data_IF_380435911856
#
_entry.id   IF_380435911856
#
_cell.length_a   1.000
_cell.length_b   1.000
_cell.length_c   1.000
_cell.angle_alpha   90.00
_cell.angle_beta   90.00
_cell.angle_gamma   90.00
#
_symmetry.space_group_name_H-M   'P 1'
#
loop_
_entity.id
_entity.type
_entity.pdbx_description
1 polymer ?
#
# COMPACT_ATOMS: atom_id res chain seq x y z
N UNK A 1 -24.37 8.15 -14.70
CA UNK A 1 -23.66 8.82 -14.03
C UNK A 1 -22.86 10.32 -14.97
N UNK A 2 -23.06 11.18 -15.24
CA UNK A 2 -22.49 12.03 -15.91
C UNK A 2 -21.30 12.61 -16.01
N UNK A 3 -20.41 12.43 -16.48
CA UNK A 3 -18.84 13.16 -16.55
C UNK A 3 -18.47 13.80 -17.46
N UNK A 4 -18.00 15.03 -17.29
CA UNK A 4 -17.36 15.87 -18.04
C UNK A 4 -16.00 15.27 -18.99
N UNK A 5 -16.44 15.48 -20.51
CA UNK A 5 -15.36 15.14 -21.17
C UNK A 5 -14.04 16.08 -21.36
N UNK A 6 -12.87 15.57 -21.33
CA UNK A 6 -11.30 16.44 -20.82
C UNK A 6 -11.61 17.02 -22.11
N UNK A 7 -11.93 16.93 -22.85
CA UNK A 7 -11.04 17.26 -24.44
C UNK A 7 -12.50 18.02 -24.73
N UNK A 8 -13.08 18.49 -24.87
CA UNK A 8 -14.01 18.43 -25.37
C UNK A 8 -15.23 20.10 -24.55
N UNK A 9 -15.15 19.19 -23.50
CA UNK A 9 -15.94 19.91 -22.33
C UNK A 9 -17.39 19.11 -22.07
N UNK A 10 -17.80 18.94 -23.34
CA UNK A 10 -19.04 18.09 -23.34
C UNK A 10 -19.41 16.87 -22.20
N UNK A 11 -20.66 17.40 -21.68
CA UNK A 11 -21.35 15.95 -20.28
C UNK A 11 -21.74 14.77 -21.36
N UNK A 12 -21.39 13.52 -20.72
CA UNK A 12 -21.81 12.48 -21.59
C UNK A 12 -22.24 10.84 -20.64
N UNK A 13 -22.86 10.27 -20.06
CA UNK A 13 -23.37 9.49 -19.58
C UNK A 13 -22.72 8.10 -20.03
N UNK A 14 -22.29 7.73 -18.75
CA UNK A 14 -21.10 6.74 -18.54
C UNK A 14 -21.83 5.34 -17.16
N UNK A 15 -21.98 4.43 -17.80
CA UNK A 15 -22.33 3.43 -17.08
C UNK A 15 -21.35 2.76 -15.76
N UNK A 16 -20.07 3.12 -15.89
CA UNK A 16 -19.02 2.83 -15.31
C UNK A 16 -18.47 4.16 -14.69
N UNK A 17 -17.95 4.14 -13.42
CA UNK A 17 -17.02 5.62 -12.55
C UNK A 17 -15.75 5.45 -13.19
N UNK A 18 -14.90 4.04 -13.56
CA UNK A 18 -14.02 3.52 -13.39
C UNK A 18 -12.99 4.31 -14.98
N UNK A 19 -12.05 5.74 -14.62
CA UNK A 19 -11.13 6.02 -15.76
C UNK A 19 -11.84 6.41 -17.19
N UNK A 20 -13.14 6.60 -17.29
CA UNK A 20 -13.70 7.11 -18.30
C UNK A 20 -13.04 8.39 -18.75
N UNK A 21 -12.75 9.44 -19.25
CA UNK A 21 -12.41 10.48 -19.38
C UNK A 21 -12.44 11.15 -20.45
N UNK A 22 -13.47 10.74 -21.71
CA UNK A 22 -13.34 11.29 -23.07
C UNK A 22 -15.05 10.63 -23.24
N UNK A 23 -15.51 11.26 -24.20
CA UNK A 23 -16.89 11.14 -24.52
C UNK A 23 -16.97 10.35 -25.77
N UNK A 24 -15.80 10.04 -26.78
CA UNK A 24 -15.76 9.83 -27.68
C UNK A 24 -14.33 9.01 -27.84
N UNK A 25 -14.16 8.00 -29.29
CA UNK A 25 -12.80 7.72 -29.80
C UNK A 25 -12.41 8.96 -30.17
N UNK A 26 -13.30 9.80 -30.71
CA UNK A 26 -12.35 11.07 -31.48
C UNK A 26 -11.42 12.02 -30.58
N UNK A 27 -12.36 12.08 -29.42
CA UNK A 27 -11.55 13.19 -28.38
C UNK A 27 -10.71 12.31 -27.64
N UNK A 28 -10.78 10.22 -27.55
CA UNK A 28 -9.45 9.86 -27.17
C UNK A 28 -8.10 10.43 -28.14
N UNK A 29 -8.63 10.11 -29.56
CA UNK A 29 -7.42 10.18 -30.48
C UNK A 29 -6.93 11.32 -30.23
N UNK A 30 -7.80 12.47 -30.56
CA UNK A 30 -7.34 14.33 -30.05
C UNK A 30 -6.53 14.30 -28.99
N UNK A 31 -6.27 13.47 -27.34
CA UNK A 31 -5.74 13.52 -26.76
C UNK A 31 -4.45 12.93 -27.40
N UNK A 32 -4.23 12.15 -27.72
CA UNK A 32 -3.07 11.19 -28.49
C UNK A 32 -2.27 12.91 -29.09
N UNK A 33 -3.01 13.02 -29.89
CA UNK A 33 -2.61 14.23 -31.26
C UNK A 33 -1.79 15.19 -30.42
N UNK A 34 -2.82 15.90 -29.27
CA UNK A 34 -1.69 17.05 -28.26
C UNK A 34 -1.12 16.13 -27.69
N UNK A 35 -0.78 15.17 -27.48
CA UNK A 35 0.43 14.92 -26.86
C UNK A 35 1.75 14.18 -27.53
N UNK A 36 1.08 13.83 -28.71
CA UNK A 36 2.58 13.84 -29.60
C UNK A 36 2.95 15.29 -30.02
N UNK A 37 2.31 16.30 -30.88
CA UNK A 37 2.47 16.88 -31.69
C UNK A 37 2.41 18.43 -30.57
N UNK A 38 1.26 18.52 -29.64
CA UNK A 38 1.23 19.37 -28.87
C UNK A 38 2.40 20.41 -28.35
N UNK A 39 2.04 21.79 -27.92
CA UNK A 39 3.27 22.97 -28.02
C UNK A 39 4.06 22.72 -26.79
N UNK A 40 4.89 22.55 -26.94
CA UNK A 40 6.59 22.03 -26.09
C UNK A 40 6.64 23.46 -25.45
N UNK A 41 6.80 23.45 -24.01
CA UNK A 41 6.78 24.35 -22.86
C UNK A 41 8.20 24.12 -22.25
N UNK A 42 8.92 25.12 -22.12
CA UNK A 42 10.48 25.09 -21.46
C UNK A 42 9.88 24.48 -19.59
N UNK A 43 10.74 23.76 -19.41
CA UNK A 43 10.57 22.56 -18.36
C UNK A 43 12.09 22.42 -17.51
N UNK A 44 11.77 22.57 -16.46
CA UNK A 44 13.37 22.21 -15.21
C UNK A 44 13.33 20.85 -15.32
N UNK A 45 14.54 20.21 -15.75
CA UNK A 45 14.50 18.71 -15.50
C UNK A 45 14.54 18.02 -13.78
N UNK A 46 13.74 17.55 -13.75
CA UNK A 46 13.55 17.34 -12.32
C UNK A 46 14.49 16.70 -11.65
N UNK A 47 15.54 15.88 -12.34
CA UNK A 47 16.70 15.28 -11.81
C UNK A 47 18.21 16.09 -11.58
N UNK A 48 18.59 16.68 -12.88
CA UNK A 48 19.62 17.22 -13.16
C UNK A 48 19.33 18.99 -13.22
N UNK A 49 18.04 19.87 -13.18
CA UNK A 49 17.91 21.07 -13.17
C UNK A 49 18.38 21.86 -14.38
N UNK A 50 18.35 21.47 -15.09
CA UNK A 50 18.76 21.88 -16.98
C UNK A 50 16.68 22.35 -17.22
N UNK A 51 17.18 23.10 -18.19
CA UNK A 51 15.92 23.39 -18.77
C UNK A 51 16.20 22.68 -20.34
N UNK A 52 14.52 22.57 -20.33
CA UNK A 52 14.85 22.14 -21.67
C UNK A 52 13.10 21.73 -22.25
N UNK A 53 12.77 21.94 -23.74
CA UNK A 53 11.70 21.64 -24.13
C UNK A 53 10.89 20.35 -24.08
N UNK A 54 9.58 20.51 -23.23
CA UNK A 54 8.56 19.10 -23.12
C UNK A 54 7.16 19.20 -23.03
N UNK A 55 6.71 18.37 -23.44
CA UNK A 55 5.07 18.13 -23.08
C UNK A 55 4.55 18.25 -21.77
N UNK A 56 3.76 18.85 -20.96
CA UNK A 56 3.10 19.03 -19.92
C UNK A 56 3.16 17.56 -19.10
N UNK A 57 3.37 16.29 -19.37
CA UNK A 57 3.80 14.95 -18.65
C UNK A 57 5.37 14.86 -19.06
N UNK A 58 5.93 15.54 -19.29
CA UNK A 58 7.32 14.95 -19.25
C UNK A 58 7.82 15.83 -18.14
N UNK A 59 8.42 15.32 -16.98
CA UNK A 59 9.80 15.27 -15.42
C UNK A 59 10.96 15.61 -15.97
N UNK A 60 11.56 14.98 -17.16
CA UNK A 60 13.04 15.16 -17.06
C UNK A 60 13.48 15.06 -18.26
N UNK A 61 14.68 15.72 -18.68
CA UNK A 61 14.99 16.51 -19.96
C UNK A 61 15.30 15.06 -20.79
N UNK A 62 15.54 13.63 -20.22
CA UNK A 62 15.72 12.45 -21.24
C UNK A 62 15.96 11.37 -19.88
N UNK A 63 15.79 10.49 -20.95
CA UNK A 63 16.03 8.80 -20.59
C UNK A 63 16.75 8.23 -19.55
N UNK A 64 17.97 8.90 -20.16
CA UNK A 64 19.01 8.80 -18.98
C UNK A 64 18.77 9.32 -17.30
N UNK A 65 18.34 10.79 -17.71
CA UNK A 65 17.83 11.36 -16.23
C UNK A 65 16.60 10.43 -15.43
N UNK A 66 16.09 10.11 -16.46
CA UNK A 66 14.63 8.98 -15.87
C UNK A 66 14.96 7.87 -14.94
N UNK A 67 16.24 7.26 -15.66
CA UNK A 67 16.59 5.72 -15.24
C UNK A 67 17.21 6.23 -14.08
N UNK A 68 18.44 6.74 -14.09
CA UNK A 68 19.34 7.22 -12.60
C UNK A 68 18.70 7.94 -11.79
N UNK A 69 17.61 8.77 -11.54
CA UNK A 69 16.64 8.85 -10.78
C UNK A 69 16.11 7.66 -10.27
N UNK A 70 15.70 6.96 -11.05
CA UNK A 70 15.14 5.65 -10.63
C UNK A 70 16.12 4.77 -9.64
N UNK A 71 17.61 4.59 -10.49
CA UNK A 71 18.61 3.61 -9.43
C UNK A 71 18.44 4.47 -8.13
N UNK A 72 18.47 5.99 -8.14
CA UNK A 72 18.96 6.56 -6.59
C UNK A 72 17.64 5.93 -5.87
N UNK A 73 16.53 5.95 -6.33
CA UNK A 73 15.15 5.29 -5.88
C UNK A 73 15.58 3.94 -5.13
N UNK A 74 16.02 2.88 -5.47
CA UNK A 74 16.17 1.70 -5.42
C UNK A 74 17.21 1.48 -4.51
N UNK A 75 18.16 2.42 -4.52
CA UNK A 75 19.27 2.69 -3.17
C UNK A 75 18.47 2.98 -2.07
N UNK A 76 17.64 3.32 -1.64
CA UNK A 76 16.73 3.49 -0.51
C UNK A 76 17.23 2.74 0.49
N UNK A 77 18.09 3.33 2.01
CA UNK A 77 17.98 2.31 2.75
C UNK A 77 17.26 1.46 3.33
N UNK A 78 17.22 -0.07 3.70
CA UNK A 78 16.32 -1.27 3.86
C UNK A 78 16.53 -1.27 5.20
N UNK A 79 15.73 -0.91 6.20
CA UNK A 79 15.94 -1.26 7.77
C UNK A 79 14.92 -2.64 8.09
N UNK A 80 15.74 -3.27 8.73
CA UNK A 80 14.98 -4.19 9.47
C UNK A 80 13.22 -4.06 10.19
N UNK A 81 12.68 -4.64 9.74
CA UNK A 81 10.98 -5.14 9.82
C UNK A 81 10.56 -5.91 10.55
N UNK A 82 9.58 -6.05 11.06
CA UNK A 82 8.94 -7.17 11.25
C UNK A 82 7.49 -7.58 10.28
N UNK A 83 7.22 -8.20 9.62
CA UNK A 83 6.15 -8.82 9.03
C UNK A 83 5.26 -8.71 10.30
N UNK A 84 4.12 -7.99 9.24
CA UNK A 84 2.44 -7.79 10.03
C UNK A 84 1.57 -9.14 9.81
N UNK A 85 2.06 -10.05 9.12
CA UNK A 85 1.24 -11.34 8.54
C UNK A 85 2.04 -12.39 9.40
N UNK A 86 3.50 -12.95 9.51
CA UNK A 86 3.90 -14.04 9.78
C UNK A 86 4.54 -13.69 11.02
N UNK A 87 5.39 -12.00 11.54
CA UNK A 87 5.73 -11.69 12.79
C UNK A 87 7.09 -12.17 12.36
N UNK A 88 8.08 -12.22 10.85
CA UNK A 88 9.29 -12.54 10.79
C UNK A 88 10.06 -11.04 10.79
N UNK A 89 10.74 -11.05 11.03
CA UNK A 89 12.10 -9.72 10.56
C UNK A 89 12.46 -10.03 8.96
N UNK A 90 12.45 -8.80 8.29
CA UNK A 90 12.89 -8.79 6.82
C UNK A 90 13.37 -7.09 6.68
N UNK A 91 13.97 -7.06 5.92
CA UNK A 91 14.61 -5.97 5.51
C UNK A 91 13.57 -5.38 4.57
N UNK A 92 13.35 -4.45 4.12
CA UNK A 92 12.15 -3.43 3.93
C UNK A 92 12.32 -1.83 3.51
N UNK A 93 11.75 -1.43 2.58
CA UNK A 93 11.80 -0.03 2.30
C UNK A 93 10.64 0.09 3.79
N UNK A 94 10.85 1.42 4.16
CA UNK A 94 10.08 2.19 4.94
C UNK A 94 8.73 1.85 4.62
N UNK A 95 7.83 1.87 3.91
CA UNK A 95 6.36 1.37 3.19
C UNK A 95 6.58 -0.03 3.02
N UNK A 96 7.21 -0.66 3.18
CA UNK A 96 6.87 -1.98 3.26
C UNK A 96 6.36 -2.74 4.44
N UNK A 97 5.42 -3.56 4.45
CA UNK A 97 4.88 -4.16 6.09
C UNK A 97 4.68 -5.29 5.47
N UNK A 98 4.71 -6.05 4.56
CA UNK A 98 5.25 -7.13 4.61
C UNK A 98 6.70 -8.12 4.08
N UNK A 99 6.79 -9.37 4.86
CA UNK A 99 8.35 -10.04 4.16
C UNK A 99 7.91 -10.23 2.40
N UNK A 100 6.86 -10.71 2.16
CA UNK A 100 6.66 -11.50 0.70
C UNK A 100 5.20 -11.47 0.31
N UNK A 101 4.93 -11.18 -1.08
CA UNK A 101 3.54 -11.09 -2.02
C UNK A 101 3.02 -11.69 -1.03
N UNK A 102 2.96 -13.05 -0.83
CA UNK A 102 1.76 -14.30 -0.20
C UNK A 102 1.77 -13.69 0.98
N UNK A 103 2.58 -13.26 2.02
CA UNK A 103 2.12 -12.24 3.20
C UNK A 103 0.93 -11.43 3.03
N UNK A 104 1.29 -10.33 2.12
CA UNK A 104 0.73 -9.22 1.83
C UNK A 104 -0.74 -9.44 1.29
N UNK A 105 -0.69 -10.88 0.41
CA UNK A 105 -2.19 -11.63 0.02
C UNK A 105 -2.91 -11.82 0.84
N UNK A 106 -2.10 -13.03 1.66
CA UNK A 106 -2.86 -13.64 2.97
C UNK A 106 -3.73 -12.88 3.93
N UNK A 107 -2.86 -11.04 4.32
CA UNK A 107 -3.53 -10.26 4.98
C UNK A 107 -4.40 -9.82 4.31
N UNK A 108 -4.43 -9.15 3.05
CA UNK A 108 -5.18 -8.55 2.73
C UNK A 108 -6.65 -9.65 1.49
N UNK A 109 -6.92 -10.75 1.35
CA UNK A 109 -7.77 -11.33 1.41
C UNK A 109 -7.57 -12.52 1.25
N UNK A 110 -8.66 -13.51 0.85
CA UNK A 110 -9.08 -15.13 0.50
C UNK A 110 -8.21 -16.08 1.31
N UNK A 111 -7.59 -15.76 2.56
CA UNK A 111 -6.66 -17.23 2.49
C UNK A 111 -6.85 -16.81 4.48
N UNK A 112 -7.01 -16.02 5.10
CA UNK A 112 -6.75 -15.59 6.31
C UNK A 112 -7.24 -16.56 7.17
N UNK A 113 -8.13 -17.43 7.00
CA UNK A 113 -8.10 -18.25 7.60
C UNK A 113 -7.20 -19.69 7.77
N UNK A 114 -6.53 -19.47 6.72
CA UNK A 114 -5.23 -20.62 6.39
C UNK A 114 -4.28 -20.33 7.46
N UNK A 115 -4.06 -19.16 7.82
CA UNK A 115 -2.63 -18.25 8.13
C UNK A 115 -2.60 -17.55 10.05
N UNK A 116 -4.41 -17.65 10.80
CA UNK A 116 -4.33 -17.58 11.62
C UNK A 116 -3.40 -18.99 12.31
N UNK A 117 -2.17 -19.00 13.06
CA UNK A 117 -1.73 -19.24 13.98
C UNK A 117 -3.27 -19.20 15.29
N UNK A 118 -4.21 -19.72 15.51
CA UNK A 118 -4.93 -19.67 16.44
C UNK A 118 -3.66 -19.89 17.76
N UNK A 119 -3.55 -18.82 18.29
CA UNK A 119 -3.28 -19.09 20.22
C UNK A 119 -4.82 -20.31 20.05
N UNK A 120 -4.18 -21.38 20.36
CA UNK A 120 -5.16 -22.27 21.05
C UNK A 120 -6.33 -21.94 22.09
N UNK A 121 -7.24 -22.08 21.75
CA UNK A 121 -9.17 -20.67 22.71
C UNK A 121 -8.60 -22.03 23.39
N UNK A 122 -8.58 -21.67 24.59
CA UNK A 122 -8.58 -22.59 25.74
C UNK A 122 -10.33 -23.36 25.85
N UNK A 123 -10.35 -24.33 26.12
CA UNK A 123 -11.49 -24.82 26.00
C UNK A 123 -12.95 -24.53 27.53
N UNK A 124 -13.52 -24.56 27.10
CA UNK A 124 -15.07 -24.20 28.32
C UNK A 124 -13.58 -24.23 29.61
N UNK A 125 -13.67 -25.90 29.95
CA UNK A 125 -13.03 -26.27 31.22
C UNK A 125 -11.28 -25.24 31.48
N UNK A 126 -10.97 -25.30 30.33
CA UNK A 126 -9.78 -23.88 30.87
C UNK A 126 -10.04 -22.58 31.26
N UNK A 127 -10.76 -22.52 30.82
CA UNK A 127 -11.62 -20.91 30.68
C UNK A 127 -11.95 -20.84 32.05
N UNK A 128 -12.83 -21.89 32.66
CA UNK A 128 -13.56 -21.94 34.12
C UNK A 128 -12.43 -22.04 35.14
N UNK A 129 -11.41 -22.88 34.80
CA UNK A 129 -10.18 -22.59 35.42
C UNK A 129 -9.57 -21.48 35.60
N UNK A 130 -9.01 -20.73 34.57
CA UNK A 130 -8.65 -19.19 34.68
C UNK A 130 -9.40 -18.20 35.58
N UNK A 131 -11.08 -18.55 35.03
CA UNK A 131 -11.84 -17.54 36.25
C UNK A 131 -11.73 -17.65 37.52
N UNK A 132 -11.56 -18.60 37.88
CA UNK A 132 -11.44 -19.86 39.32
C UNK A 132 -10.36 -19.31 39.82
N UNK A 133 -9.04 -19.58 39.35
CA UNK A 133 -7.73 -18.54 39.85
C UNK A 133 -7.92 -17.59 39.62
N UNK A 134 -8.71 -17.04 38.90
CA UNK A 134 -8.66 -15.20 38.90
C UNK A 134 -9.62 -14.53 39.65
N UNK A 135 -10.66 -15.41 40.23
CA UNK A 135 -11.29 -15.01 41.67
C UNK A 135 -10.70 -15.35 42.63
N UNK A 136 -9.75 -16.27 42.67
CA UNK A 136 -8.94 -16.84 44.21
C UNK A 136 -7.96 -15.36 44.30
N UNK A 137 -7.30 -14.86 43.21
CA UNK A 137 -6.38 -14.26 43.41
C UNK A 137 -7.09 -12.30 43.37
N UNK A 138 -8.63 -12.20 43.79
CA UNK A 138 -9.18 -11.54 43.65
C UNK A 138 -9.02 -10.04 42.18
N UNK A 139 -8.45 -10.66 41.26
CA UNK A 139 -8.22 -10.40 39.52
C UNK A 139 -9.57 -10.29 39.14
N UNK A 140 -9.70 -9.42 38.24
CA UNK A 140 -10.70 -9.78 36.57
C UNK A 140 -9.59 -10.93 36.10
N UNK A 141 -10.86 -11.56 34.98
CA UNK A 141 -9.73 -12.83 34.24
C UNK A 141 -8.90 -11.64 33.40
N UNK A 142 -8.87 -10.78 33.07
CA UNK A 142 -8.15 -9.83 31.85
C UNK A 142 -6.96 -9.50 32.87
N UNK A 143 -6.85 -9.13 33.84
CA UNK A 143 -5.71 -8.47 34.93
C UNK A 143 -4.87 -9.61 35.60
N UNK A 144 -5.54 -10.83 35.62
CA UNK A 144 -5.33 -12.03 35.91
C UNK A 144 -4.11 -13.11 34.94
N UNK A 145 -5.09 -12.99 33.63
CA UNK A 145 -4.40 -13.24 32.68
C UNK A 145 -2.66 -12.40 32.08
N UNK A 146 -3.14 -11.21 32.21
CA UNK A 146 -2.09 -10.00 32.22
C UNK A 146 -0.91 -10.68 33.21
N UNK A 147 -0.94 -10.36 33.94
CA UNK A 147 -0.42 -11.01 34.82
C UNK A 147 0.56 -12.09 34.55
N UNK A 148 -0.20 -13.28 34.30
CA UNK A 148 0.46 -14.77 34.41
C UNK A 148 1.34 -14.23 33.10
N UNK A 149 1.10 -13.61 31.97
CA UNK A 149 2.04 -13.88 30.61
C UNK A 149 2.63 -12.62 31.00
N UNK A 150 2.97 -11.82 32.05
CA UNK A 150 4.07 -10.91 32.16
C UNK A 150 5.10 -11.82 33.06
N UNK A 151 4.55 -12.85 34.05
CA UNK A 151 5.54 -13.82 34.68
C UNK A 151 6.14 -14.78 33.65
N UNK A 152 5.31 -15.24 32.63
CA UNK A 152 5.95 -16.34 31.75
C UNK A 152 6.93 -15.46 30.50
N UNK A 153 7.20 -14.55 30.30
CA UNK A 153 7.84 -13.38 29.61
C UNK A 153 9.25 -13.07 30.22
N UNK A 154 9.44 -12.79 31.48
CA UNK A 154 10.52 -13.15 32.30
C UNK A 154 11.65 -14.07 32.38
N UNK A 155 12.91 -13.81 31.79
CA UNK A 155 13.63 -15.13 31.24
C UNK A 155 14.21 -15.98 33.23
#
# INVERSE_FOLDING_TARGET
>A
MIRKCQICGKEFETKTSRGIKYCSKACRMERNRIKQYGEKIEKTCAFCGKKFLGTEGIKYCSSECRIEKNRVKQHVEKTEKTCLFCGEKFKGTQRQVFCSAECRAGYHGRNYQQFKQPEPRLTTKEVQQVEKAAREHNLSYGQYVGAKRLKEATP
#
